data_IF_272033685578
#
_entry.id   IF_272033685578
#
_cell.length_a   1.000
_cell.length_b   1.000
_cell.length_c   1.000
_cell.angle_alpha   90.00
_cell.angle_beta   90.00
_cell.angle_gamma   90.00
#
_symmetry.space_group_name_H-M   'P 1'
#
loop_
_entity.id
_entity.type
_entity.pdbx_description
1 polymer ?
#
# COMPACT_ATOMS: atom_id res chain seq x y z
N UNK A 1 7.01 16.47 -12.08
CA UNK A 1 5.85 17.17 -11.74
C UNK A 1 4.78 16.43 -11.64
N UNK A 2 3.70 16.50 -11.61
CA UNK A 2 1.98 15.65 -11.59
C UNK A 2 1.99 16.79 -12.60
N UNK A 3 0.93 16.09 -13.32
CA UNK A 3 0.26 16.11 -14.69
C UNK A 3 -0.01 17.42 -15.08
N UNK A 4 -0.54 18.37 -14.48
CA UNK A 4 -1.27 19.42 -14.37
C UNK A 4 -0.29 20.71 -14.41
N UNK A 5 0.56 20.42 -13.41
CA UNK A 5 1.91 21.47 -13.46
C UNK A 5 2.65 21.30 -14.63
N UNK A 6 3.08 19.83 -15.37
CA UNK A 6 3.56 19.52 -16.45
C UNK A 6 3.02 20.18 -17.74
N UNK A 7 1.78 20.69 -18.13
CA UNK A 7 1.14 21.22 -18.71
C UNK A 7 0.78 22.70 -18.47
N UNK A 8 1.05 23.09 -17.46
CA UNK A 8 1.31 24.64 -16.98
C UNK A 8 2.46 25.18 -17.04
N UNK A 9 3.45 24.53 -17.18
CA UNK A 9 4.92 25.14 -17.47
C UNK A 9 5.26 24.67 -18.83
N UNK A 10 4.32 23.47 -19.55
CA UNK A 10 4.74 23.55 -20.91
C UNK A 10 3.95 24.56 -21.72
N UNK A 11 2.54 24.54 -20.91
CA UNK A 11 1.81 25.74 -21.76
C UNK A 11 2.83 27.44 -21.78
N UNK A 12 3.42 27.61 -20.46
CA UNK A 12 3.87 28.90 -20.24
C UNK A 12 5.07 28.95 -21.11
N UNK A 13 5.80 27.70 -21.16
CA UNK A 13 7.03 27.86 -22.41
C UNK A 13 6.59 28.28 -23.76
N UNK A 14 5.59 27.76 -24.08
CA UNK A 14 5.29 27.35 -25.20
C UNK A 14 4.55 28.72 -26.12
N UNK A 15 3.76 29.64 -24.96
CA UNK A 15 2.91 30.65 -25.43
C UNK A 15 4.15 32.03 -25.88
N UNK A 16 5.47 31.53 -25.86
CA UNK A 16 6.43 32.67 -26.01
C UNK A 16 6.34 31.72 -27.58
N UNK A 17 6.01 31.79 -28.02
CA UNK A 17 6.38 30.74 -29.99
C UNK A 17 5.11 30.82 -29.77
N UNK A 18 3.89 30.37 -29.68
CA UNK A 18 2.79 29.57 -30.02
C UNK A 18 1.64 30.77 -29.04
N UNK A 19 0.82 32.07 -29.69
CA UNK A 19 -0.23 32.10 -28.99
C UNK A 19 -1.39 32.00 -28.25
N UNK A 20 -1.69 30.94 -28.93
CA UNK A 20 -2.89 29.82 -28.60
C UNK A 20 -2.71 28.56 -28.82
N UNK A 21 -3.37 27.84 -27.74
CA UNK A 21 -3.23 26.20 -27.44
C UNK A 21 -3.46 25.87 -29.12
N UNK A 22 -4.27 26.57 -29.75
CA UNK A 22 -5.11 25.81 -31.45
C UNK A 22 -3.83 25.94 -32.03
N UNK A 23 -3.05 26.90 -32.15
CA UNK A 23 -1.67 27.29 -32.75
C UNK A 23 -0.66 26.13 -32.93
N UNK A 24 -0.92 25.17 -31.00
CA UNK A 24 0.39 24.54 -31.00
C UNK A 24 0.04 23.43 -31.16
N UNK A 25 -1.73 23.01 -31.05
CA UNK A 25 -2.13 21.96 -31.87
C UNK A 25 -1.86 21.75 -33.12
N UNK A 26 -1.98 22.88 -33.97
CA UNK A 26 -2.21 22.42 -35.58
C UNK A 26 -0.47 22.52 -35.88
N UNK A 27 0.25 23.47 -34.91
CA UNK A 27 1.50 22.49 -35.11
C UNK A 27 1.46 21.04 -34.88
N UNK A 28 1.76 20.74 -33.71
CA UNK A 28 2.19 19.39 -33.35
C UNK A 28 1.27 18.30 -34.40
N UNK A 29 0.12 18.52 -34.98
CA UNK A 29 -0.96 18.15 -35.81
C UNK A 29 -0.33 17.82 -37.07
N UNK A 30 0.27 19.35 -37.84
CA UNK A 30 0.55 19.32 -38.80
C UNK A 30 2.08 19.32 -39.44
N UNK A 31 2.92 19.53 -38.20
CA UNK A 31 4.28 19.12 -38.78
C UNK A 31 4.25 17.72 -39.39
N UNK A 32 5.46 17.32 -40.12
CA UNK A 32 5.78 16.03 -40.36
C UNK A 32 6.89 15.71 -39.23
N UNK A 33 6.93 14.20 -38.77
CA UNK A 33 7.49 14.14 -37.62
C UNK A 33 9.22 14.96 -37.75
N UNK A 34 9.28 15.05 -38.84
CA UNK A 34 10.95 14.99 -39.35
C UNK A 34 11.22 17.31 -39.19
N UNK A 35 9.71 17.71 -38.65
CA UNK A 35 10.11 19.26 -38.62
C UNK A 35 9.80 20.14 -37.64
N UNK A 36 9.61 19.50 -36.29
CA UNK A 36 9.35 20.29 -34.91
C UNK A 36 11.02 21.17 -34.75
N UNK A 37 11.39 21.92 -34.88
CA UNK A 37 12.39 22.87 -34.52
C UNK A 37 13.15 22.23 -33.37
N UNK A 38 13.09 21.55 -32.60
CA UNK A 38 13.63 20.49 -31.61
C UNK A 38 14.72 19.40 -32.02
N UNK A 39 15.67 20.60 -32.90
CA UNK A 39 16.64 19.65 -33.53
C UNK A 39 18.18 18.91 -33.31
N UNK A 40 17.87 19.58 -32.02
CA UNK A 40 19.32 19.66 -31.21
C UNK A 40 19.15 18.59 -29.93
N UNK A 41 17.92 18.62 -29.43
CA UNK A 41 17.05 17.77 -28.07
C UNK A 41 16.92 16.58 -28.57
N UNK A 42 16.53 15.90 -30.02
CA UNK A 42 15.79 14.44 -30.19
C UNK A 42 16.74 13.50 -30.92
N UNK A 43 18.47 13.91 -30.58
CA UNK A 43 19.63 12.95 -30.84
C UNK A 43 19.22 11.88 -30.01
N UNK A 44 19.15 10.47 -30.45
CA UNK A 44 19.05 9.69 -29.40
C UNK A 44 17.52 8.81 -29.13
N UNK A 45 16.31 9.18 -29.80
CA UNK A 45 15.37 8.80 -29.49
C UNK A 45 14.43 7.78 -31.06
N UNK A 46 14.17 6.74 -30.63
CA UNK A 46 13.68 5.84 -31.35
C UNK A 46 13.08 6.30 -32.72
N UNK A 47 13.51 6.39 -34.09
CA UNK A 47 12.70 6.82 -35.13
C UNK A 47 10.82 7.04 -35.07
N UNK A 48 10.81 5.99 -34.18
CA UNK A 48 9.29 5.41 -34.71
C UNK A 48 8.64 6.29 -33.15
N UNK A 49 9.03 7.40 -32.47
CA UNK A 49 8.82 7.53 -31.28
C UNK A 49 8.10 9.20 -31.42
N UNK A 50 8.12 9.81 -32.27
CA UNK A 50 7.23 11.35 -32.30
C UNK A 50 5.86 10.93 -32.86
N UNK A 51 5.31 9.74 -34.19
CA UNK A 51 3.81 9.93 -34.55
C UNK A 51 3.03 9.59 -33.62
N UNK A 52 4.04 8.72 -32.66
CA UNK A 52 2.61 8.29 -31.29
C UNK A 52 2.93 8.78 -30.11
N UNK A 53 3.66 9.88 -30.10
CA UNK A 53 3.76 10.78 -28.79
C UNK A 53 2.91 12.01 -29.13
N UNK A 54 2.97 12.52 -30.84
CA UNK A 54 2.03 14.06 -30.78
C UNK A 54 0.72 13.77 -30.29
N UNK A 55 0.26 12.83 -30.53
CA UNK A 55 -1.01 12.82 -30.51
C UNK A 55 -1.86 12.35 -29.32
N UNK A 56 -0.77 11.92 -28.05
CA UNK A 56 -1.15 11.52 -27.01
C UNK A 56 -1.04 12.72 -26.02
N UNK A 57 0.10 13.63 -26.35
CA UNK A 57 0.11 14.88 -25.70
C UNK A 57 -0.95 16.10 -26.51
N UNK A 58 -1.54 16.29 -27.68
CA UNK A 58 -2.33 16.96 -28.08
C UNK A 58 -3.46 16.92 -27.52
N UNK A 59 -4.04 15.51 -27.40
CA UNK A 59 -5.40 14.63 -26.69
C UNK A 59 -5.04 15.32 -25.39
N UNK A 60 -3.82 15.36 -24.34
CA UNK A 60 -4.05 15.59 -22.88
C UNK A 60 -3.77 17.03 -22.70
N UNK A 61 -3.19 17.89 -23.51
CA UNK A 61 -3.29 19.45 -23.64
C UNK A 61 -4.18 19.96 -23.68
N UNK A 62 -5.20 19.74 -24.51
CA UNK A 62 -6.77 19.73 -25.22
C UNK A 62 -7.56 19.33 -23.64
N UNK A 63 -7.70 18.14 -23.23
CA UNK A 63 -8.08 17.58 -21.71
C UNK A 63 -7.65 18.59 -20.79
N UNK A 64 -6.33 19.04 -20.25
CA UNK A 64 -6.13 20.19 -20.01
C UNK A 64 -6.44 21.33 -19.51
N UNK A 65 -6.45 21.86 -21.26
CA UNK A 65 -6.97 23.40 -21.14
C UNK A 65 -8.31 23.55 -21.13
N UNK A 66 -9.31 22.70 -21.08
CA UNK A 66 -10.63 22.43 -21.43
C UNK A 66 -11.06 22.43 -19.45
N UNK A 67 -9.76 22.49 -18.76
CA UNK A 67 -10.73 21.99 -17.15
C UNK A 67 -10.89 20.24 -17.31
N UNK A 68 -10.69 19.45 -17.76
CA UNK A 68 -11.16 18.49 -18.07
C UNK A 68 -10.26 17.15 -17.18
N UNK A 69 -10.86 16.57 -16.21
CA UNK A 69 -10.16 15.53 -15.15
C UNK A 69 -9.90 14.68 -16.68
N UNK A 70 -8.34 14.26 -16.65
CA UNK A 70 -7.72 12.76 -17.43
C UNK A 70 -6.51 12.32 -16.50
N UNK A 71 -6.29 11.07 -17.11
CA UNK A 71 -4.79 10.44 -16.43
C UNK A 71 -3.89 10.44 -17.27
N UNK A 72 -2.53 11.72 -16.56
CA UNK A 72 -1.82 11.86 -17.81
C UNK A 72 -0.92 10.48 -17.99
N UNK A 73 -0.41 10.56 -19.25
CA UNK A 73 0.74 9.89 -19.66
C UNK A 73 1.96 10.16 -19.71
N UNK A 74 2.27 11.36 -20.03
CA UNK A 74 3.51 12.42 -19.60
C UNK A 74 4.07 12.88 -19.14
N UNK A 75 4.95 12.37 -18.01
CA UNK A 75 5.62 12.62 -17.26
C UNK A 75 6.89 13.22 -17.22
N UNK A 76 7.36 14.68 -16.47
CA UNK A 76 8.89 14.97 -16.02
C UNK A 76 8.99 13.96 -14.37
N UNK A 77 10.23 13.68 -14.22
CA UNK A 77 10.86 13.12 -13.85
C UNK A 77 12.36 14.18 -13.20
N UNK A 78 12.12 14.17 -12.23
CA UNK A 78 13.75 15.05 -11.60
C UNK A 78 13.27 16.64 -11.65
N UNK A 79 13.96 17.26 -11.56
CA UNK A 79 14.23 19.05 -11.41
C UNK A 79 15.15 19.45 -12.11
N UNK A 80 15.04 20.52 -12.97
CA UNK A 80 15.60 21.89 -13.22
C UNK A 80 16.15 20.88 -15.02
N UNK A 81 17.46 21.37 -15.57
CA UNK A 81 17.71 21.48 -16.91
C UNK A 81 17.83 19.71 -17.51
N UNK A 82 17.92 19.09 -15.91
CA UNK A 82 18.23 17.22 -16.49
C UNK A 82 16.61 16.97 -16.21
N UNK A 83 15.37 17.39 -15.98
CA UNK A 83 14.98 16.08 -15.67
C UNK A 83 14.25 15.85 -17.36
N UNK A 84 14.39 14.23 -16.78
CA UNK A 84 13.97 13.50 -18.22
C UNK A 84 12.44 13.32 -18.35
N UNK A 85 11.82 12.73 -19.35
CA UNK A 85 10.36 12.90 -19.99
C UNK A 85 10.14 11.29 -19.52
N UNK A 86 8.74 10.82 -19.10
CA UNK A 86 8.30 9.29 -19.02
C UNK A 86 7.54 9.87 -19.82
N UNK A 87 7.31 8.23 -20.72
CA UNK A 87 5.62 7.99 -20.85
C UNK A 87 5.24 6.63 -20.58
N UNK A 88 4.32 7.12 -19.61
CA UNK A 88 3.51 5.78 -18.77
C UNK A 88 2.39 5.16 -20.04
N UNK A 89 2.43 3.71 -20.12
CA UNK A 89 1.01 3.20 -21.25
C UNK A 89 1.91 2.03 -20.73
N UNK A 90 0.88 1.08 -20.89
CA UNK A 90 1.11 -0.17 -21.16
C UNK A 90 1.20 -0.85 -22.49
N UNK A 91 1.68 -1.64 -23.03
CA UNK A 91 2.13 -2.79 -24.25
C UNK A 91 0.56 -3.29 -24.39
N UNK A 92 0.48 -2.64 -25.65
CA UNK A 92 -0.82 -3.40 -26.31
C UNK A 92 -0.11 -5.48 -26.82
N UNK A 93 -0.75 -5.92 -26.40
CA UNK A 93 -0.29 -7.18 -26.68
C UNK A 93 -1.40 -6.81 -27.85
N UNK A 94 -0.35 -7.08 -29.24
CA UNK A 94 -0.83 -7.41 -31.00
C UNK A 94 -1.92 -8.72 -30.99
N UNK A 95 -2.54 -8.33 -30.99
CA UNK A 95 -3.79 -9.61 -31.52
C UNK A 95 -4.06 -9.64 -33.22
N UNK A 96 -3.18 -8.71 -33.48
CA UNK A 96 -3.51 -8.94 -34.97
C UNK A 96 -2.09 -9.29 -35.93
N UNK A 97 -1.11 -10.09 -34.97
CA UNK A 97 -0.46 -11.18 -35.65
C UNK A 97 -2.05 -12.14 -36.43
N UNK A 98 -1.21 -12.96 -37.56
CA UNK A 98 -1.83 -13.53 -38.38
C UNK A 98 -2.60 -15.01 -37.86
N UNK A 99 -1.77 -15.20 -36.65
CA UNK A 99 -2.09 -16.02 -35.83
C UNK A 99 -2.81 -15.84 -34.32
N UNK A 100 -2.42 -14.66 -33.79
CA UNK A 100 -2.97 -14.11 -32.82
C UNK A 100 -2.03 -14.99 -31.82
N UNK A 101 -2.12 -14.34 -30.36
CA UNK A 101 -1.91 -15.57 -29.24
C UNK A 101 -2.73 -16.34 -29.35
N UNK A 102 -1.85 -17.85 -28.94
CA UNK A 102 -2.90 -18.99 -28.68
C UNK A 102 -3.58 -18.29 -27.73
N UNK A 103 -5.32 -19.41 -27.91
CA UNK A 103 -6.49 -19.35 -27.16
C UNK A 103 -5.52 -19.75 -25.46
N UNK A 104 -5.72 -18.68 -25.18
CA UNK A 104 -5.22 -19.38 -23.34
C UNK A 104 -6.12 -19.09 -22.05
N UNK A 105 -6.33 -20.36 -21.23
CA UNK A 105 -7.14 -20.52 -20.50
C UNK A 105 -6.02 -19.45 -18.92
N UNK A 106 -6.82 -18.74 -18.27
CA UNK A 106 -6.16 -18.26 -17.01
C UNK A 106 -6.90 -19.04 -15.94
N UNK A 107 -6.37 -19.44 -15.10
CA UNK A 107 -6.81 -20.38 -14.37
C UNK A 107 -5.89 -19.49 -12.88
N UNK A 108 -6.87 -18.52 -12.72
CA UNK A 108 -6.48 -17.46 -11.61
C UNK A 108 -7.52 -17.66 -10.80
N UNK A 109 -7.73 -17.85 -9.41
CA UNK A 109 -9.08 -17.82 -8.19
C UNK A 109 -9.18 -16.69 -8.13
N UNK A 110 -8.25 -15.67 -8.35
CA UNK A 110 -7.91 -14.19 -7.96
C UNK A 110 -8.56 -12.68 -9.11
N UNK A 111 -8.01 -13.65 -10.29
CA UNK A 111 -8.10 -12.77 -11.13
C UNK A 111 -9.32 -11.57 -11.15
N UNK A 112 -9.35 -10.20 -11.24
CA UNK A 112 -10.39 -9.61 -11.99
C UNK A 112 -10.73 -9.28 -13.18
N UNK A 113 -11.51 -9.70 -13.81
CA UNK A 113 -12.14 -9.73 -14.88
C UNK A 113 -12.15 -8.36 -15.69
N UNK A 114 -12.19 -7.34 -14.76
CA UNK A 114 -12.33 -5.99 -15.83
C UNK A 114 -10.86 -5.32 -15.92
N UNK A 115 -9.61 -5.84 -15.04
CA UNK A 115 -8.53 -5.90 -15.01
C UNK A 115 -7.94 -6.72 -16.46
N UNK A 116 -8.32 -7.86 -17.01
CA UNK A 116 -7.89 -8.86 -17.42
C UNK A 116 -8.23 -8.70 -19.12
N UNK A 117 -10.11 -7.88 -19.03
CA UNK A 117 -10.62 -7.27 -20.01
C UNK A 117 -9.35 -5.54 -21.16
N UNK A 118 -8.57 -5.06 -20.04
CA UNK A 118 -7.79 -4.17 -20.25
C UNK A 118 -6.47 -4.74 -20.80
N UNK A 119 -6.05 -5.68 -21.32
CA UNK A 119 -5.21 -6.95 -21.93
C UNK A 119 -5.08 -7.97 -22.65
N UNK A 120 -6.24 -8.39 -22.70
CA UNK A 120 -6.78 -9.73 -23.08
C UNK A 120 -8.51 -9.14 -23.41
N UNK A 121 -8.96 -10.39 -25.28
CA UNK A 121 -9.87 -10.34 -25.74
C UNK A 121 -10.72 -11.47 -25.24
N UNK A 122 -11.37 -10.98 -23.72
CA UNK A 122 -11.41 -12.26 -22.77
C UNK A 122 -12.93 -13.17 -23.55
N UNK A 123 -12.91 -14.28 -24.48
CA UNK A 123 -14.13 -14.58 -25.09
C UNK A 123 -15.50 -15.14 -24.24
N UNK A 124 -15.02 -16.14 -22.71
CA UNK A 124 -15.74 -16.74 -21.95
C UNK A 124 -15.13 -16.49 -20.56
N UNK A 125 -16.15 -16.69 -19.97
CA UNK A 125 -15.37 -16.56 -18.63
C UNK A 125 -16.19 -18.02 -17.65
N UNK A 126 -15.81 -19.00 -17.00
CA UNK A 126 -16.45 -19.99 -16.36
C UNK A 126 -16.13 -19.60 -14.42
N UNK A 127 -17.25 -19.30 -13.96
CA UNK A 127 -17.22 -19.69 -12.72
C UNK A 127 -17.24 -20.96 -12.09
N UNK A 128 -16.83 -21.74 -10.99
CA UNK A 128 -17.07 -23.02 -10.29
C UNK A 128 -17.56 -22.57 -8.51
N UNK A 129 -17.85 -23.19 -8.17
CA UNK A 129 -18.62 -23.11 -6.76
C UNK A 129 -17.28 -23.40 -5.99
N UNK A 130 -16.93 -22.75 -5.24
CA UNK A 130 -15.67 -22.56 -4.14
C UNK A 130 -16.19 -23.30 -3.15
N UNK A 131 -15.74 -24.30 -2.64
CA UNK A 131 -15.56 -25.50 -1.48
C UNK A 131 -15.96 -24.79 -0.48
N UNK A 132 -17.01 -25.26 0.79
CA UNK A 132 -16.32 -24.61 2.35
C UNK A 132 -15.31 -25.05 2.43
N UNK A 133 -14.52 -24.39 3.52
CA UNK A 133 -13.73 -24.40 4.35
C UNK A 133 -13.73 -25.50 4.98
N UNK A 134 -11.97 -26.37 4.95
CA UNK A 134 -11.92 -28.00 5.44
C UNK A 134 -12.17 -27.68 6.77
N UNK A 135 -12.65 -28.30 7.71
CA UNK A 135 -13.03 -28.16 9.26
C UNK A 135 -11.84 -28.72 9.91
N UNK A 136 -10.42 -29.10 9.29
CA UNK A 136 -9.26 -29.64 9.60
C UNK A 136 -7.81 -28.24 9.70
N UNK A 137 -8.55 -27.71 9.03
CA UNK A 137 -7.34 -26.36 8.62
C UNK A 137 -8.20 -25.54 9.59
N UNK A 138 -7.33 -25.10 10.45
CA UNK A 138 -7.74 -24.10 11.47
C UNK A 138 -7.22 -22.53 11.35
N UNK A 139 -8.29 -21.88 10.98
CA UNK A 139 -7.35 -20.31 10.82
C UNK A 139 -7.26 -19.65 12.26
N UNK A 140 -5.81 -18.99 11.82
CA UNK A 140 -5.94 -17.89 13.71
C UNK A 140 -5.68 -16.70 13.20
N UNK A 141 -5.94 -15.43 13.08
CA UNK A 141 -5.81 -14.66 12.85
C UNK A 141 -5.48 -13.54 13.80
N UNK A 142 -4.28 -12.51 13.57
CA UNK A 142 -4.26 -11.63 14.82
C UNK A 142 -4.17 -10.43 13.62
N UNK A 143 -5.69 -9.97 14.14
CA UNK A 143 -5.72 -8.61 13.95
C UNK A 143 -4.88 -7.59 15.32
N UNK A 144 -3.78 -6.59 14.40
CA UNK A 144 -3.45 -5.65 14.97
C UNK A 144 -2.93 -4.60 14.06
N UNK A 145 -2.55 -3.94 14.37
CA UNK A 145 -2.06 -2.71 13.43
C UNK A 145 -0.95 -2.83 12.29
N UNK A 146 -1.18 -2.22 11.28
CA UNK A 146 -0.69 -3.10 9.40
C UNK A 146 0.80 -3.69 9.75
N UNK A 147 0.92 -4.69 10.12
CA UNK A 147 1.88 -5.47 9.80
C UNK A 147 2.52 -5.19 8.17
N UNK A 148 3.30 -3.98 7.92
CA UNK A 148 3.73 -3.91 7.06
C UNK A 148 5.25 -3.67 6.80
N UNK A 149 5.91 -3.91 5.47
CA UNK A 149 7.15 -3.68 5.17
C UNK A 149 7.59 -2.64 6.12
N UNK A 150 7.01 -1.11 6.23
CA UNK A 150 7.19 0.39 6.69
C UNK A 150 7.13 -0.13 8.83
N UNK A 151 6.26 -0.55 8.78
CA UNK A 151 6.00 -1.58 10.29
C UNK A 151 7.11 -1.83 10.99
N UNK A 152 7.73 -3.01 10.14
CA UNK A 152 8.51 -3.82 10.43
C UNK A 152 10.38 -3.56 10.15
N UNK A 153 10.42 -2.12 10.24
CA UNK A 153 11.81 -1.64 9.56
C UNK A 153 12.60 -1.50 8.75
N UNK A 154 11.73 -1.67 7.51
CA UNK A 154 12.20 -2.13 6.17
C UNK A 154 12.35 -0.45 5.37
N UNK A 155 12.29 0.61 6.02
CA UNK A 155 12.77 1.52 5.54
C UNK A 155 14.23 2.23 5.17
N UNK A 156 15.10 1.98 5.08
CA UNK A 156 16.47 3.23 5.14
C UNK A 156 17.20 2.62 3.46
N UNK A 157 17.07 3.77 2.77
CA UNK A 157 18.24 4.13 1.41
C UNK A 157 19.84 3.98 2.16
N UNK A 158 19.58 3.88 3.38
CA UNK A 158 21.03 3.91 4.03
C UNK A 158 20.97 2.59 4.72
N UNK A 159 21.90 1.59 4.47
CA UNK A 159 21.79 0.11 5.24
C UNK A 159 22.14 -0.23 6.68
N UNK A 160 21.50 1.18 7.45
CA UNK A 160 21.31 1.21 8.65
C UNK A 160 19.69 1.00 9.25
N UNK A 161 19.47 -0.70 9.78
CA UNK A 161 18.01 -0.60 10.07
C UNK A 161 17.55 -0.26 11.56
N UNK A 162 16.68 0.84 11.83
CA UNK A 162 16.25 1.73 12.63
C UNK A 162 15.98 0.60 13.77
N UNK A 163 16.47 1.27 14.86
CA UNK A 163 16.13 0.15 16.18
C UNK A 163 14.56 0.49 16.37
N UNK A 164 13.95 0.74 16.45
CA UNK A 164 12.35 0.61 16.00
C UNK A 164 11.97 -0.55 14.73
N UNK A 165 12.99 -0.99 14.02
CA UNK A 165 12.22 -1.96 13.10
C UNK A 165 12.52 -2.89 13.87
N UNK A 166 13.84 -3.19 14.46
CA UNK A 166 13.97 -4.32 14.89
C UNK A 166 13.44 -4.72 16.50
N UNK A 167 13.43 -3.59 17.20
CA UNK A 167 12.37 -3.90 18.19
C UNK A 167 10.56 -4.38 17.76
N UNK A 168 10.02 -3.96 16.84
CA UNK A 168 8.89 -4.41 16.19
C UNK A 168 8.92 -5.95 15.49
N UNK A 169 9.92 -6.39 15.23
CA UNK A 169 10.01 -7.66 14.29
C UNK A 169 10.26 -8.57 15.74
N UNK A 170 11.28 -8.05 16.96
CA UNK A 170 11.43 -8.44 17.81
C UNK A 170 10.05 -9.36 18.30
N UNK A 171 9.14 -8.19 18.33
CA UNK A 171 7.86 -8.31 18.91
C UNK A 171 6.83 -9.15 18.29
N UNK A 172 6.71 -9.13 16.85
CA UNK A 172 6.17 -10.13 16.09
C UNK A 172 6.81 -11.50 16.07
N UNK A 173 7.64 -11.45 16.04
CA UNK A 173 8.26 -12.64 16.57
C UNK A 173 8.27 -13.80 17.88
N UNK A 174 8.07 -12.49 18.77
CA UNK A 174 7.62 -13.16 20.26
C UNK A 174 6.12 -13.59 20.08
N UNK A 175 5.04 -12.88 19.61
CA UNK A 175 4.14 -12.89 19.39
C UNK A 175 3.86 -14.53 18.72
N UNK A 176 4.38 -14.61 17.17
CA UNK A 176 4.55 -16.07 16.77
C UNK A 176 4.78 -17.06 17.56
N UNK A 177 6.06 -17.19 18.12
CA UNK A 177 6.43 -17.93 19.06
C UNK A 177 5.71 -18.64 20.10
N UNK A 178 4.96 -17.85 20.64
CA UNK A 178 4.05 -17.94 21.65
C UNK A 178 2.32 -18.68 21.20
N UNK A 179 2.31 -18.17 20.00
CA UNK A 179 0.99 -18.69 19.55
C UNK A 179 1.46 -20.19 19.08
N UNK A 180 2.74 -20.54 18.52
CA UNK A 180 3.37 -21.96 18.57
C UNK A 180 3.84 -23.23 19.68
N UNK A 181 3.65 -22.14 20.81
CA UNK A 181 4.31 -22.76 21.81
C UNK A 181 3.75 -24.09 22.56
N UNK A 182 2.07 -24.55 21.99
CA UNK A 182 1.92 -25.72 22.52
C UNK A 182 1.51 -26.75 20.93
N UNK A 183 2.78 -26.42 20.38
CA UNK A 183 2.98 -27.29 18.96
C UNK A 183 3.94 -28.18 18.65
N UNK A 184 3.47 -29.53 18.17
CA UNK A 184 4.88 -30.68 18.04
C UNK A 184 6.01 -30.00 17.45
N UNK A 185 7.22 -29.88 17.85
CA UNK A 185 8.62 -29.49 17.51
C UNK A 185 8.64 -29.84 16.26
N UNK A 186 8.43 -31.23 15.35
CA UNK A 186 8.57 -32.54 14.22
C UNK A 186 7.97 -31.58 13.49
N UNK A 187 6.91 -30.93 13.58
CA UNK A 187 6.04 -30.45 12.86
C UNK A 187 7.14 -29.48 11.74
N UNK A 188 6.62 -29.71 10.56
CA UNK A 188 7.12 -28.47 9.19
C UNK A 188 6.26 -27.43 9.55
N UNK A 189 6.50 -26.37 9.46
CA UNK A 189 6.63 -24.71 9.58
C UNK A 189 6.82 -24.19 8.40
N UNK A 190 5.98 -23.66 7.40
CA UNK A 190 5.90 -22.78 6.40
C UNK A 190 5.81 -21.12 6.88
N UNK A 191 6.55 -20.52 6.43
CA UNK A 191 6.07 -18.76 7.02
C UNK A 191 6.07 -17.90 5.37
N UNK A 192 5.31 -17.39 5.16
CA UNK A 192 5.44 -16.38 4.38
C UNK A 192 5.28 -14.83 4.68
N UNK A 193 6.58 -14.35 4.32
CA UNK A 193 6.98 -12.70 4.57
C UNK A 193 7.37 -12.34 3.55
N UNK A 194 7.72 -11.32 4.21
CA UNK A 194 8.91 -9.96 3.09
C UNK A 194 10.60 -10.39 2.82
N UNK A 195 10.42 -10.47 1.70
CA UNK A 195 12.37 -10.90 1.34
C UNK A 195 13.07 -10.49 1.73
N UNK A 196 13.28 -9.28 2.28
CA UNK A 196 14.19 -8.75 3.24
C UNK A 196 14.42 -9.17 4.56
N UNK A 197 13.46 -9.83 5.48
CA UNK A 197 13.64 -10.56 6.62
C UNK A 197 13.29 -11.96 6.29
N UNK A 198 13.05 -12.54 5.61
CA UNK A 198 12.90 -14.04 5.36
C UNK A 198 13.57 -14.79 6.03
N UNK A 199 14.80 -14.81 5.92
CA UNK A 199 16.14 -15.32 6.65
C UNK A 199 16.12 -15.70 7.91
N UNK A 200 16.04 -13.70 8.41
CA UNK A 200 15.40 -13.65 10.25
C UNK A 200 14.53 -14.68 10.67
N UNK A 201 13.28 -14.75 9.63
CA UNK A 201 12.10 -15.00 10.38
C UNK A 201 12.46 -16.68 10.37
N UNK A 202 13.02 -17.50 8.80
CA UNK A 202 13.08 -18.73 9.58
C UNK A 202 13.59 -19.26 10.97
N UNK A 203 14.77 -18.20 11.37
CA UNK A 203 15.57 -18.60 12.68
C UNK A 203 14.76 -18.09 13.71
N UNK A 204 13.80 -17.47 13.77
CA UNK A 204 12.91 -16.68 14.72
C UNK A 204 11.82 -17.93 15.32
N UNK A 205 11.35 -19.06 14.41
CA UNK A 205 10.48 -19.77 14.55
C UNK A 205 10.48 -20.95 15.46
N UNK A 206 11.95 -21.68 15.72
CA UNK A 206 12.43 -22.27 17.03
C UNK A 206 12.11 -23.95 16.18
N UNK A 207 11.58 -24.63 15.48
CA UNK A 207 11.01 -25.45 14.54
C UNK A 207 12.55 -26.10 14.02
N UNK A 208 12.72 -27.57 13.76
CA UNK A 208 13.53 -27.86 13.05
C UNK A 208 13.26 -28.07 11.74
N UNK A 209 11.83 -28.69 10.94
CA UNK A 209 11.76 -27.96 9.57
C UNK A 209 11.06 -26.90 9.52
N UNK A 210 11.94 -25.86 9.11
CA UNK A 210 11.01 -24.64 8.48
C UNK A 210 11.10 -24.00 7.20
N UNK A 211 10.41 -24.03 6.34
CA UNK A 211 10.50 -23.41 5.01
C UNK A 211 10.04 -21.76 4.73
N UNK A 212 10.28 -21.52 4.25
CA UNK A 212 10.02 -20.09 4.06
C UNK A 212 9.66 -19.74 2.45
N UNK A 213 8.81 -18.77 2.24
CA UNK A 213 8.62 -17.76 1.04
C UNK A 213 8.54 -16.53 1.03
N UNK A 214 8.77 -15.52 0.07
CA UNK A 214 8.27 -14.58 0.18
C UNK A 214 7.20 -14.21 -0.70
N UNK A 215 6.12 -12.90 -0.09
CA UNK A 215 5.30 -12.50 -1.26
C UNK A 215 6.07 -11.84 -2.12
N UNK A 216 5.41 -12.64 -3.79
CA UNK A 216 5.98 -12.50 -4.89
C UNK A 216 6.51 -14.09 -5.32
N UNK A 217 6.90 -14.76 -4.74
CA UNK A 217 7.34 -15.71 -4.92
C UNK A 217 7.12 -16.67 -5.08
N UNK A 218 5.84 -16.57 -4.16
CA UNK A 218 4.57 -18.21 -3.91
C UNK A 218 3.96 -18.53 -4.97
N UNK A 219 4.24 -17.91 -5.84
CA UNK A 219 3.63 -18.15 -7.59
C UNK A 219 4.02 -19.16 -7.75
N UNK A 220 3.16 -20.25 -8.36
CA UNK A 220 3.26 -21.89 -8.53
C UNK A 220 4.47 -22.52 -8.55
N UNK A 221 4.47 -22.15 -7.05
CA UNK A 221 5.04 -22.86 -6.54
C UNK A 221 4.38 -24.05 -5.09
N UNK A 222 4.75 -25.13 -5.21
CA UNK A 222 4.56 -25.91 -3.90
C UNK A 222 5.18 -26.41 -2.76
N UNK A 223 6.30 -25.54 -2.49
CA UNK A 223 7.10 -26.03 -1.19
C UNK A 223 6.39 -25.93 0.04
N UNK A 224 5.21 -25.42 0.22
CA UNK A 224 4.74 -25.29 1.57
C UNK A 224 3.68 -26.62 1.61
N UNK A 225 3.08 -27.20 0.30
CA UNK A 225 1.90 -28.28 0.62
C UNK A 225 1.76 -29.24 1.73
N UNK A 226 3.17 -29.36 2.38
CA UNK A 226 3.11 -30.51 3.28
C UNK A 226 3.63 -29.74 4.79
N UNK A 227 3.19 -28.67 4.82
CA UNK A 227 3.04 -27.77 6.39
C UNK A 227 2.59 -28.10 6.79
N UNK A 228 2.35 -28.34 8.09
CA UNK A 228 1.21 -28.83 9.55
C UNK A 228 0.63 -27.22 10.14
N UNK A 229 2.02 -26.30 10.11
CA UNK A 229 1.57 -24.81 9.96
C UNK A 229 1.73 -23.89 8.83
N UNK A 230 1.31 -22.66 8.48
CA UNK A 230 1.47 -21.83 7.53
C UNK A 230 1.18 -20.56 8.29
N UNK A 231 2.43 -19.67 8.61
CA UNK A 231 2.29 -18.50 9.03
C UNK A 231 2.68 -17.18 8.28
N UNK A 232 1.77 -16.25 7.72
CA UNK A 232 1.89 -15.06 6.94
C UNK A 232 1.85 -13.89 8.06
N UNK A 233 3.21 -13.82 7.64
CA UNK A 233 3.62 -12.88 8.64
C UNK A 233 3.30 -11.15 7.58
N UNK A 234 2.31 -10.44 7.90
CA UNK A 234 2.41 -9.20 6.57
C UNK A 234 1.23 -9.51 6.00
N UNK A 235 1.69 -8.71 4.92
CA UNK A 235 0.93 -8.23 3.49
C UNK A 235 1.15 -7.97 2.31
N UNK A 236 1.34 -7.96 1.08
CA UNK A 236 2.10 -7.16 0.50
C UNK A 236 1.58 -5.95 0.21
N UNK A 237 1.95 -5.13 0.37
CA UNK A 237 1.84 -3.87 -0.45
C UNK A 237 3.20 -2.89 -1.17
N UNK A 238 2.52 -3.21 -2.14
CA UNK A 238 4.06 -2.26 -3.41
C UNK A 238 4.69 -0.85 -2.46
N UNK A 239 5.55 -0.47 -2.99
CA UNK A 239 5.87 0.85 -2.78
C UNK A 239 4.58 1.32 -3.72
N UNK A 240 4.39 2.89 -2.72
CA UNK A 240 3.50 3.68 -3.02
C UNK A 240 2.96 4.24 -4.19
N UNK A 241 4.76 5.28 -4.91
CA UNK A 241 4.96 5.45 -5.99
C UNK A 241 4.96 5.15 -6.68
N UNK A 242 5.87 3.92 -7.00
CA UNK A 242 6.21 2.66 -7.85
C UNK A 242 4.34 2.36 -8.37
N UNK A 243 3.73 1.83 -7.53
CA UNK A 243 2.52 1.81 -7.45
C UNK A 243 1.12 2.55 -8.82
N UNK A 244 1.88 3.62 -7.78
CA UNK A 244 0.78 5.04 -8.82
C UNK A 244 1.27 5.05 -10.19
N UNK A 245 2.68 4.92 -10.37
CA UNK A 245 3.36 5.05 -11.77
C UNK A 245 2.59 4.01 -12.78
N UNK A 246 2.93 2.32 -11.97
CA UNK A 246 2.60 1.25 -12.67
C UNK A 246 1.27 1.52 -13.14
N UNK A 247 0.06 1.76 -11.72
CA UNK A 247 -1.83 1.55 -12.24
C UNK A 247 -1.85 2.98 -13.38
N UNK A 248 -1.22 4.16 -13.42
CA UNK A 248 -1.23 5.00 -14.41
C UNK A 248 -0.83 4.21 -15.64
N UNK A 249 0.25 3.96 -16.20
CA UNK A 249 0.52 3.22 -17.02
C UNK A 249 -0.41 2.32 -17.56
N UNK A 250 -0.98 1.24 -16.53
CA UNK A 250 -1.80 0.09 -17.26
C UNK A 250 -2.84 0.69 -17.12
N UNK A 251 -3.36 1.63 -16.58
CA UNK A 251 -4.84 2.43 -16.97
C UNK A 251 -5.14 3.89 -17.43
N UNK A 252 -3.91 3.55 -18.49
CA UNK A 252 -3.47 4.81 -19.07
C UNK A 252 -5.02 5.42 -20.12
N UNK A 253 -6.06 4.40 -20.51
CA UNK A 253 -7.47 4.36 -21.01
C UNK A 253 -8.13 5.48 -20.15
N UNK A 254 -7.99 4.74 -18.35
CA UNK A 254 -9.03 5.57 -17.71
C UNK A 254 -9.39 7.29 -17.69
N UNK A 255 -10.14 7.85 -17.64
CA UNK A 255 -10.65 8.89 -17.38
C UNK A 255 -9.74 9.54 -16.61
N UNK A 256 -9.98 8.83 -15.42
CA UNK A 256 -9.31 9.68 -13.81
C UNK A 256 -9.28 8.10 -12.79
N UNK A 257 -8.37 8.41 -12.22
CA UNK A 257 -7.93 7.49 -11.31
C UNK A 257 -7.93 8.08 -9.51
N UNK A 258 -8.43 7.31 -9.04
CA UNK A 258 -8.35 8.00 -7.53
C UNK A 258 -7.24 7.14 -6.87
N UNK A 259 -6.03 7.52 -6.41
CA UNK A 259 -5.44 7.52 -5.17
C UNK A 259 -5.44 8.39 -4.08
N UNK A 260 -7.16 8.31 -3.55
CA UNK A 260 -6.86 8.49 -2.25
C UNK A 260 -6.89 7.37 -1.48
N UNK A 261 -5.91 7.53 -0.11
CA UNK A 261 -5.74 6.31 0.83
C UNK A 261 -6.85 6.62 1.91
N UNK A 262 -7.28 5.60 1.93
CA UNK A 262 -8.45 6.39 3.31
C UNK A 262 -8.36 4.68 4.19
N UNK A 263 -9.18 4.63 5.17
CA UNK A 263 -9.44 3.31 6.57
C UNK A 263 -10.86 3.70 5.82
N UNK A 264 -11.00 2.05 5.73
CA UNK A 264 -12.45 1.46 5.77
C UNK A 264 -12.77 0.34 6.56
N UNK A 265 -13.74 0.43 6.95
CA UNK A 265 -14.44 -1.29 7.63
C UNK A 265 -14.35 -2.40 6.76
N UNK A 266 -14.01 -3.38 7.18
CA UNK A 266 -13.51 -4.80 6.21
C UNK A 266 -14.29 -5.88 7.21
N UNK A 267 -14.68 -6.70 6.92
CA UNK A 267 -15.39 -8.20 7.58
C UNK A 267 -14.32 -9.36 7.65
N UNK A 268 -14.32 -10.08 8.71
CA UNK A 268 -13.70 -11.24 8.79
C UNK A 268 -15.45 -11.90 9.03
N UNK A 269 -14.81 -13.16 8.34
CA UNK A 269 -15.60 -14.10 8.26
C UNK A 269 -15.82 -15.14 9.37
N UNK A 270 -16.46 -15.35 10.50
CA UNK A 270 -16.39 -16.52 11.88
C UNK A 270 -16.76 -17.68 11.84
N UNK A 271 -16.30 -18.90 12.11
CA UNK A 271 -16.85 -20.23 12.16
C UNK A 271 -18.12 -20.23 12.99
N UNK A 272 -18.47 -19.45 13.73
CA UNK A 272 -19.74 -19.63 14.52
C UNK A 272 -20.78 -19.12 13.40
N UNK A 273 -20.42 -17.96 12.56
CA UNK A 273 -21.36 -17.26 11.31
C UNK A 273 -21.38 -16.75 11.98
N UNK A 274 -20.48 -15.72 12.60
CA UNK A 274 -20.83 -14.25 12.47
C UNK A 274 -19.94 -13.40 12.03
N UNK A 275 -19.68 -12.17 12.18
CA UNK A 275 -19.02 -11.25 11.12
C UNK A 275 -18.01 -10.43 12.04
N UNK A 276 -16.71 -10.02 12.43
CA UNK A 276 -15.56 -9.17 13.20
C UNK A 276 -15.82 -8.14 12.22
N UNK A 277 -15.27 -6.53 12.66
CA UNK A 277 -15.46 -5.40 11.72
C UNK A 277 -13.50 -5.39 12.02
N UNK A 278 -13.07 -4.89 11.02
CA UNK A 278 -11.42 -4.17 11.19
C UNK A 278 -11.26 -3.30 10.29
N UNK A 279 -10.27 -2.19 10.95
CA UNK A 279 -10.01 -1.19 9.77
C UNK A 279 -8.69 -1.30 9.30
N UNK A 280 -9.24 -1.13 7.80
CA UNK A 280 -8.19 -1.71 6.79
C UNK A 280 -7.72 -0.46 6.14
N UNK A 281 -6.54 0.09 5.85
CA UNK A 281 -5.88 1.30 5.14
C UNK A 281 -5.58 0.65 3.55
N UNK A 282 -5.87 1.33 3.02
CA UNK A 282 -5.95 1.05 0.99
C UNK A 282 -6.32 1.94 0.37
N UNK A 283 -6.78 1.61 -1.24
CA UNK A 283 -7.32 2.16 -1.92
C UNK A 283 -8.14 1.51 -2.46
N UNK A 284 -9.59 2.31 -2.32
CA UNK A 284 -10.99 1.53 -2.22
C UNK A 284 -11.98 1.96 -3.65
N UNK A 285 -11.42 2.83 -4.33
CA UNK A 285 -12.19 3.33 -5.08
C UNK A 285 -11.84 2.82 -6.58
N UNK A 286 -12.51 2.52 -7.19
CA UNK A 286 -12.71 2.34 -9.28
C UNK A 286 -11.53 1.44 -9.40
N UNK A 287 -10.89 1.60 -10.52
CA UNK A 287 -10.12 0.36 -11.38
C UNK A 287 -8.45 0.81 -10.11
N UNK A 288 -8.35 1.61 -9.37
CA UNK A 288 -7.19 2.16 -8.88
C UNK A 288 -7.21 0.81 -7.62
N UNK A 289 -8.14 0.78 -6.89
CA UNK A 289 -8.72 -0.21 -5.68
C UNK A 289 -8.81 -1.79 -6.40
N UNK A 290 -9.14 -2.16 -7.51
CA UNK A 290 -9.32 -3.34 -8.21
C UNK A 290 -7.75 -3.75 -8.64
N UNK A 291 -6.67 -2.83 -8.92
CA UNK A 291 -5.18 -2.72 -9.28
C UNK A 291 -4.64 -2.86 -8.13
N UNK A 292 -5.22 -2.75 -6.89
CA UNK A 292 -4.58 -2.30 -6.07
C UNK A 292 -4.53 -3.58 -5.11
N UNK A 293 -5.59 -4.10 -5.06
CA UNK A 293 -6.18 -5.70 -4.70
C UNK A 293 -5.75 -6.68 -5.53
N UNK A 294 -5.34 -7.32 -6.60
CA UNK A 294 -4.52 -7.77 -7.32
C UNK A 294 -3.34 -7.50 -6.98
N UNK A 295 -2.79 -6.64 -6.35
CA UNK A 295 -1.15 -6.35 -5.96
C UNK A 295 -1.28 -6.85 -4.48
N UNK A 296 -2.46 -6.77 -4.03
CA UNK A 296 -2.07 -6.80 -2.63
C UNK A 296 -2.87 -8.30 -1.75
N UNK A 297 -4.18 -8.03 -1.80
CA UNK A 297 -5.33 -9.44 -1.49
C UNK A 297 -5.40 -10.51 -2.03
N UNK A 298 -4.72 -10.34 -3.30
CA UNK A 298 -4.21 -11.77 -4.65
C UNK A 298 -3.38 -12.30 -3.58
N UNK A 299 -2.48 -11.44 -3.54
CA UNK A 299 -0.81 -12.51 -2.98
C UNK A 299 -1.24 -12.94 -1.56
N UNK A 300 -1.69 -12.34 -0.85
CA UNK A 300 -2.30 -13.28 0.75
C UNK A 300 -3.23 -13.99 0.44
N UNK A 301 -4.57 -13.98 -0.79
CA UNK A 301 -4.92 -15.26 -0.71
C UNK A 301 -4.10 -16.24 -1.56
N UNK A 302 -2.65 -16.36 -2.24
CA UNK A 302 -2.18 -17.02 -2.78
C UNK A 302 -1.15 -18.09 -2.10
N UNK A 303 -0.97 -16.97 -0.86
CA UNK A 303 -0.38 -17.47 -0.26
C UNK A 303 -1.23 -18.22 0.97
N UNK A 304 -1.97 -17.80 1.32
CA UNK A 304 -3.07 -19.03 2.35
C UNK A 304 -2.93 -20.30 1.78
N UNK A 305 -2.65 -19.90 0.22
CA UNK A 305 -3.82 -21.56 -0.27
C UNK A 305 -2.29 -22.49 -0.32
N UNK A 306 -1.20 -21.93 -0.47
CA UNK A 306 -0.44 -22.80 -0.87
C UNK A 306 0.66 -24.20 0.29
N UNK A 307 -0.33 -23.79 1.36
CA UNK A 307 -0.58 -25.36 2.49
C UNK A 307 -1.16 -26.04 1.84
N UNK A 308 -2.57 -25.84 0.59
CA UNK A 308 -3.35 -26.42 0.04
C UNK A 308 -4.69 -27.10 0.63
N UNK A 309 -5.25 -25.89 1.22
CA UNK A 309 -6.07 -26.51 2.17
C UNK A 309 -7.42 -27.52 2.01
N UNK A 310 -7.66 -27.67 0.80
CA UNK A 310 -8.92 -28.41 0.18
C UNK A 310 -8.67 -29.68 -0.57
N UNK A 311 -7.07 -30.14 -0.06
CA UNK A 311 -6.49 -31.18 -0.79
C UNK A 311 -5.75 -32.45 0.56
N UNK A 312 -6.15 -31.18 1.86
CA UNK A 312 -6.04 -32.03 3.02
C UNK A 312 -6.89 -33.04 3.78
N UNK A 313 -6.08 -34.53 4.42
CA UNK A 313 -7.05 -35.07 4.60
C UNK A 313 -7.89 -34.98 5.77
N UNK A 314 -8.92 -35.12 6.14
CA UNK A 314 -9.92 -34.60 7.47
C UNK A 314 -9.36 -35.41 8.48
N UNK A 315 -8.61 -36.73 8.40
CA UNK A 315 -7.74 -36.97 9.74
C UNK A 315 -6.09 -35.96 9.87
N UNK A 316 -6.32 -35.09 9.14
CA UNK A 316 -4.78 -34.24 8.74
C UNK A 316 -4.72 -33.00 9.85
N UNK A 317 -4.66 -32.37 10.96
CA UNK A 317 -4.79 -31.07 11.10
C UNK A 317 -3.81 -30.41 10.85
N UNK A 318 -3.85 -28.78 10.53
CA UNK A 318 -3.57 -28.35 9.60
C UNK A 318 -3.94 -26.07 10.85
N UNK A 319 -2.86 -25.85 10.78
CA UNK A 319 -3.07 -24.89 11.40
C UNK A 319 -2.65 -23.45 10.31
N UNK A 320 -3.19 -22.02 9.85
CA UNK A 320 -2.64 -21.15 9.70
C UNK A 320 -3.20 -19.95 10.53
N UNK A 321 -1.42 -19.37 10.59
CA UNK A 321 -1.62 -18.25 11.47
C UNK A 321 -1.15 -16.76 10.51
N UNK A 322 -1.89 -15.54 10.58
CA UNK A 322 -1.82 -14.65 10.01
C UNK A 322 -2.22 -13.76 10.72
N UNK A 323 -0.83 -13.01 10.39
CA UNK A 323 -0.41 -11.43 11.41
C UNK A 323 -0.81 -10.27 10.18
N UNK A 324 -1.83 -10.08 10.11
CA UNK A 324 -2.39 -8.63 9.68
C UNK A 324 -4.14 -8.45 9.56
N UNK A 325 -4.35 -7.20 9.85
CA UNK A 325 -5.93 -7.21 9.79
C UNK A 325 -6.46 -6.57 8.65
N UNK A 326 -5.83 -7.29 7.21
CA UNK A 326 -6.85 -8.12 5.57
C UNK A 326 -7.58 -9.15 6.00
N UNK A 327 -8.51 -8.70 5.48
CA UNK A 327 -9.29 -10.32 4.92
C UNK A 327 -8.82 -10.77 4.41
N UNK A 328 -9.15 -11.75 4.24
CA UNK A 328 -8.23 -12.95 2.84
C UNK A 328 -9.91 -13.60 2.31
N UNK A 329 -10.23 -13.27 1.05
CA UNK A 329 -11.47 -13.29 0.22
C UNK A 329 -11.89 -15.22 0.55
N UNK A 330 -13.08 -15.62 1.13
CA UNK A 330 -13.42 -16.69 1.28
C UNK A 330 -12.78 -17.66 2.46
N UNK A 331 -11.78 -17.46 3.35
CA UNK A 331 -11.33 -17.85 4.65
C UNK A 331 -12.33 -17.30 5.56
N UNK A 332 -12.49 -18.39 6.10
CA UNK A 332 -12.78 -18.49 7.80
C UNK A 332 -12.08 -18.48 8.59
N UNK A 333 -12.39 -17.67 9.97
CA UNK A 333 -11.52 -17.69 10.71
C UNK A 333 -12.02 -18.51 12.24
N UNK A 334 -11.00 -19.72 12.19
CA UNK A 334 -11.58 -20.18 13.73
C UNK A 334 -11.30 -19.23 15.01
N UNK A 335 -10.18 -18.56 15.03
CA UNK A 335 -9.59 -17.80 16.10
C UNK A 335 -9.39 -16.36 15.70
N UNK A 336 -10.31 -15.63 16.51
CA UNK A 336 -9.72 -13.68 16.08
C UNK A 336 -8.37 -13.66 17.31
N UNK A 337 -7.52 -13.26 17.35
CA UNK A 337 -7.03 -12.75 18.17
C UNK A 337 -6.68 -11.32 18.06
N UNK A 338 -7.04 -10.50 19.01
CA UNK A 338 -6.81 -9.07 19.10
C UNK A 338 -5.53 -8.78 19.53
N UNK A 339 -4.47 -7.78 19.10
CA UNK A 339 -3.47 -7.64 19.54
C UNK A 339 -3.76 -6.72 21.03
N UNK A 340 -2.85 -6.21 22.03
CA UNK A 340 -3.37 -5.75 23.25
C UNK A 340 -3.15 -4.07 22.65
N UNK A 341 -2.44 -3.93 21.67
CA UNK A 341 -1.85 -2.47 20.99
C UNK A 341 -3.33 -1.58 20.22
N UNK A 342 -4.22 -2.22 20.03
CA UNK A 342 -5.20 -1.51 19.52
C UNK A 342 -5.83 -1.14 20.94
N UNK A 343 -6.08 -1.67 21.52
CA UNK A 343 -6.10 -0.91 23.01
C UNK A 343 -5.29 -0.47 23.69
N UNK A 344 -4.45 -0.92 23.37
CA UNK A 344 -3.13 0.51 24.12
C UNK A 344 -3.34 1.73 23.39
N UNK A 345 -3.23 1.76 22.02
CA UNK A 345 -3.32 3.05 21.24
C UNK A 345 -4.48 3.55 21.45
N UNK A 346 -6.05 3.16 21.72
CA UNK A 346 -6.93 3.53 22.23
C UNK A 346 -6.26 4.44 23.38
N UNK A 347 -6.19 3.59 24.67
CA UNK A 347 -5.95 3.68 26.03
C UNK A 347 -4.41 5.04 26.17
N UNK A 348 -3.82 5.13 25.13
CA UNK A 348 -2.80 6.10 24.91
C UNK A 348 -3.53 7.21 24.48
N UNK A 349 -4.31 7.16 23.25
CA UNK A 349 -4.98 8.16 22.98
C UNK A 349 -6.06 8.76 24.15
N UNK A 350 -6.90 8.47 24.72
CA UNK A 350 -7.47 8.29 25.81
C UNK A 350 -7.02 9.29 27.18
N UNK A 351 -5.44 8.62 27.37
CA UNK A 351 -4.60 8.91 28.03
C UNK A 351 -4.31 10.29 27.84
N UNK A 352 -3.69 10.33 26.55
CA UNK A 352 -3.36 12.07 25.71
C UNK A 352 -4.19 12.68 25.95
N UNK A 353 -5.37 12.50 25.86
CA UNK A 353 -6.93 13.73 25.89
C UNK A 353 -6.83 14.19 27.41
N UNK A 354 -6.88 13.00 28.33
CA UNK A 354 -6.81 13.13 29.68
C UNK A 354 -5.64 14.22 29.90
N UNK A 355 -4.48 14.03 29.62
CA UNK A 355 -3.46 14.90 29.80
C UNK A 355 -3.35 16.06 29.25
N UNK A 356 -4.01 16.38 28.75
CA UNK A 356 -3.71 17.26 27.44
C UNK A 356 -5.15 18.26 28.19
N UNK A 357 -6.17 17.77 28.57
CA UNK A 357 -7.33 18.31 29.52
C UNK A 357 -6.71 18.60 30.94
N UNK A 358 -5.79 17.92 31.76
CA UNK A 358 -5.41 17.81 33.17
C UNK A 358 -4.39 19.19 33.38
N UNK A 359 -3.28 19.19 32.09
CA UNK A 359 -2.19 20.06 32.40
C UNK A 359 -2.28 21.15 31.50
N UNK A 360 -3.36 21.38 31.17
CA UNK A 360 -3.84 22.82 30.24
C UNK A 360 -4.64 23.35 31.38
N UNK A 361 -5.48 22.81 32.06
CA UNK A 361 -6.01 23.28 32.91
C UNK A 361 -5.05 24.07 33.81
N UNK A 362 -3.88 23.71 34.29
CA UNK A 362 -3.24 23.86 35.30
C UNK A 362 -2.38 25.15 34.41
N UNK A 363 -1.83 24.42 33.39
CA UNK A 363 -0.70 25.69 32.57
C UNK A 363 -1.12 26.01 31.18
N UNK A 364 -1.66 27.09 30.62
CA UNK A 364 -2.07 27.52 29.57
C UNK A 364 -1.08 26.35 28.60
N UNK A 365 0.08 25.89 28.39
CA UNK A 365 1.02 25.28 27.25
C UNK A 365 1.59 23.76 28.42
N UNK A 366 1.69 22.97 27.79
CA UNK A 366 1.91 21.92 27.77
C UNK A 366 3.25 21.72 26.65
N UNK A 367 4.50 20.99 26.85
CA UNK A 367 5.69 20.86 25.88
C UNK A 367 4.72 19.34 25.35
N UNK A 368 5.59 18.90 24.00
CA UNK A 368 5.30 17.64 23.53
C UNK A 368 6.06 17.06 23.88
N UNK A 369 7.80 17.24 24.84
CA UNK A 369 8.64 16.81 25.53
C UNK A 369 8.09 16.31 26.97
N UNK A 370 7.30 17.78 27.72
CA UNK A 370 6.36 16.93 29.28
C UNK A 370 5.68 16.22 28.96
N UNK A 371 4.26 15.96 27.75
CA UNK A 371 3.56 14.92 27.20
C UNK A 371 4.12 13.55 27.01
N UNK A 372 5.33 13.33 26.45
CA UNK A 372 5.97 11.89 26.28
C UNK A 372 6.71 11.72 27.70
N UNK A 373 7.30 12.38 28.69
CA UNK A 373 7.90 12.44 29.54
C UNK A 373 6.38 11.79 30.40
N UNK A 374 5.05 12.11 30.30
CA UNK A 374 3.84 11.63 31.27
C UNK A 374 3.34 10.01 30.48
N UNK A 375 3.56 10.13 29.60
CA UNK A 375 3.32 8.95 28.99
C UNK A 375 4.05 7.82 28.95
N UNK A 376 5.32 7.78 29.17
CA UNK A 376 6.63 6.63 29.28
C UNK A 376 6.51 5.97 30.86
N UNK A 377 5.80 5.99 31.11
CA UNK A 377 5.73 5.07 32.54
C UNK A 377 4.43 4.35 32.10
N UNK A 378 3.41 4.82 31.31
CA UNK A 378 2.22 3.49 31.04
C UNK A 378 2.56 3.60 29.76
N UNK A 379 3.65 2.97 28.70
CA UNK A 379 3.74 2.89 27.66
C UNK A 379 5.19 1.88 27.47
N UNK A 380 5.28 0.64 26.81
CA UNK A 380 6.32 -0.09 26.06
C UNK A 380 7.06 0.69 25.09
N UNK A 381 7.56 2.24 25.48
CA UNK A 381 8.27 2.91 24.21
C UNK A 381 9.23 3.57 25.06
N UNK A 382 10.39 3.66 24.48
CA UNK A 382 11.24 4.64 24.72
C UNK A 382 10.70 6.62 24.88
N UNK A 383 11.16 7.22 25.17
CA UNK A 383 10.81 8.81 25.87
C UNK A 383 11.49 9.39 24.09
N UNK A 384 11.74 9.02 23.28
CA UNK A 384 12.19 9.47 22.18
C UNK A 384 11.24 8.99 20.97
N UNK A 385 11.15 7.71 21.36
CA UNK A 385 9.51 7.03 20.18
C UNK A 385 8.30 7.66 20.33
N UNK A 386 7.95 8.38 21.88
CA UNK A 386 6.91 8.99 22.30
C UNK A 386 6.72 10.37 21.63
N UNK A 387 8.16 10.91 21.50
CA UNK A 387 8.57 12.36 21.56
C UNK A 387 7.72 12.84 19.76
N UNK A 388 8.16 11.59 19.42
CA UNK A 388 7.87 11.43 17.20
C UNK A 388 6.86 11.30 17.33
N UNK A 389 5.82 9.91 17.75
CA UNK A 389 4.64 10.39 17.67
C UNK A 389 3.65 11.22 18.20
N UNK A 390 4.02 11.86 19.20
CA UNK A 390 2.95 12.95 19.76
C UNK A 390 2.91 13.83 18.51
N UNK A 391 4.68 14.24 18.11
CA UNK A 391 5.19 15.61 17.62
C UNK A 391 4.44 14.74 15.63
N UNK A 392 4.59 13.56 15.01
CA UNK A 392 3.79 13.73 13.87
C UNK A 392 2.10 13.71 13.87
N UNK A 393 1.72 12.88 15.67
CA UNK A 393 -0.08 13.33 15.20
C UNK A 393 -0.46 14.88 16.29
N UNK A 394 0.40 15.55 16.40
CA UNK A 394 0.10 16.61 17.30
C UNK A 394 -1.47 17.48 16.97
N UNK A 395 -1.19 17.50 15.17
CA UNK A 395 -2.40 18.38 14.93
C UNK A 395 -3.55 18.01 14.63
N UNK A 396 -3.45 16.66 14.92
CA UNK A 396 -4.41 15.17 14.84
C UNK A 396 -5.52 15.81 16.53
N UNK A 397 -4.43 15.47 16.98
CA UNK A 397 -4.86 15.26 18.73
C UNK A 397 -4.99 17.13 19.00
N UNK A 398 -4.27 18.18 18.71
CA UNK A 398 -4.98 19.41 18.39
C UNK A 398 -6.52 20.03 18.52
N UNK A 399 -6.70 19.10 17.62
CA UNK A 399 -8.04 19.02 16.73
C UNK A 399 -9.18 19.14 17.56
N UNK A 400 -8.47 17.55 18.07
CA UNK A 400 -10.09 16.95 18.97
C UNK A 400 -9.71 16.87 20.02
N UNK A 401 -8.68 18.08 20.78
CA UNK A 401 -8.94 18.49 22.01
C UNK A 401 -9.45 20.00 22.32
N UNK A 402 -9.99 20.54 20.59
CA UNK A 402 -10.06 21.71 20.91
C UNK A 402 -8.86 22.96 21.30
N UNK A 403 -7.59 22.90 21.25
CA UNK A 403 -6.34 23.55 21.42
C UNK A 403 -5.43 23.62 19.89
N UNK A 404 -4.32 24.61 20.62
CA UNK A 404 -3.50 24.75 18.87
C UNK A 404 -2.51 24.20 19.42
N UNK A 405 -1.83 23.56 18.14
CA UNK A 405 -0.64 22.92 18.21
C UNK A 405 0.76 23.64 17.76
N UNK A 406 1.14 23.44 17.86
CA UNK A 406 3.01 25.03 17.43
C UNK A 406 3.93 23.95 16.91
N UNK A 407 3.93 22.72 15.61
CA UNK A 407 5.26 22.28 15.93
C UNK A 407 6.77 22.38 15.84
N UNK A 408 7.69 21.70 16.88
CA UNK A 408 9.33 22.39 16.70
C UNK A 408 9.94 22.67 15.06
N UNK A 409 10.48 23.84 15.28
CA UNK A 409 11.39 24.14 14.08
C UNK A 409 12.52 24.58 14.71
N UNK A 410 13.75 24.83 14.37
CA UNK A 410 15.16 25.14 14.52
C UNK A 410 15.33 26.19 15.94
N UNK A 411 15.33 25.21 17.18
CA UNK A 411 15.23 26.11 18.50
C UNK A 411 14.02 26.50 19.21
N UNK A 412 12.93 26.10 17.86
CA UNK A 412 11.10 26.33 19.11
C UNK A 412 11.03 24.71 19.95
N UNK A 413 10.73 24.74 20.79
CA UNK A 413 9.97 23.24 21.51
C UNK A 413 8.72 23.07 21.24
N UNK A 414 8.06 22.09 20.31
CA UNK A 414 6.91 21.65 20.36
C UNK A 414 5.48 22.02 21.26
N UNK A 415 4.78 21.87 20.85
CA UNK A 415 4.11 22.78 21.97
C UNK A 415 2.16 22.81 21.96
N UNK A 416 1.61 21.70 22.82
CA UNK A 416 -0.03 22.54 22.56
C UNK A 416 0.12 23.81 24.10
N UNK A 417 -1.40 24.12 23.05
CA UNK A 417 -1.99 25.77 24.06
C UNK A 417 -3.01 25.77 23.91
N UNK A 418 -3.83 26.50 24.96
CA UNK A 418 -5.09 26.70 24.85
C UNK A 418 -5.54 27.87 23.74
N UNK A 419 -6.46 27.83 23.26
CA UNK A 419 -7.11 28.69 22.43
C UNK A 419 -7.39 30.05 23.15
N UNK A 420 -7.22 30.99 23.21
CA UNK A 420 -7.49 32.31 23.39
C UNK A 420 -8.19 33.11 22.64
N UNK A 421 -9.50 32.91 22.94
CA UNK A 421 -10.56 33.51 22.79
C UNK A 421 -10.18 35.35 22.28
N UNK A 422 -9.52 35.96 21.57
CA UNK A 422 -9.46 37.26 21.53
C UNK A 422 -10.53 37.92 21.45
N UNK A 423 -11.52 38.00 22.23
CA UNK A 423 -12.15 39.05 22.32
C UNK A 423 -11.44 40.44 22.06
N UNK A 424 -11.72 40.83 20.94
CA UNK A 424 -11.60 42.18 20.44
C UNK A 424 -12.77 42.70 20.44
N UNK A 425 -13.53 43.17 21.72
CA UNK A 425 -14.51 44.51 21.14
C UNK A 425 -13.60 45.24 21.81
N UNK A 426 -13.82 46.14 20.78
CA UNK A 426 -13.32 47.57 21.06
C UNK A 426 -13.65 48.64 19.30
#
# INVERSE_FOLDING_TARGET
MEGPALYEAFTSAVKSEFPTINALEDELTNSSPTMLPWSSHLEGLPRNFPPKLLPVLSSELRSWAQGRNFNPRVHLIGTGESAEWHIWWRKHLDHSLEKGPPPAFILDPTADPSLLNKVFDVTATFTKDVPSWPKNVKVHQWVDDLVTRNALGMRSMTNQMSQLGKAARTRWYTRIQSGLAGYPQDWAVGIVTHKEIEEEAIGAMGFEDVRSMHYGAERGSDQLEDVKILILLGFPIPDIDAFKEEAQAFLYDERQLDFNWEIREQFLDLTDGGTAAVQVSGYWNGQVANYFRQKCQSGLYQAVHRIQPYLVPPEDERHIFIYTNMPVQDVIVDELICGPESQRIVDRHERVMRFLGDELEESDRLSVRALAELLSPLEDMSIDTLLEWVQENGESLATEAGISFTPGHRGQVARFEKQRHDSHDH
#
